data_IF_616203332726
#
_entry.id   IF_616203332726
#
_cell.length_a   1.000
_cell.length_b   1.000
_cell.length_c   1.000
_cell.angle_alpha   90.00
_cell.angle_beta   90.00
_cell.angle_gamma   90.00
#
_symmetry.space_group_name_H-M   'P 1'
#
loop_
_entity.id
_entity.type
_entity.pdbx_description
1 polymer ?
#
# COMPACT_ATOMS: atom_id res chain seq x y z
N UNK A 1 27.25 -15.28 5.99
CA UNK A 1 26.22 -15.54 5.31
C UNK A 1 24.59 -15.60 6.07
N UNK A 2 24.12 -14.42 5.78
CA UNK A 2 22.92 -14.02 6.95
C UNK A 2 21.63 -15.07 6.17
N UNK A 3 21.49 -15.87 6.68
CA UNK A 3 20.75 -16.87 6.99
C UNK A 3 20.11 -16.91 8.53
N UNK A 4 18.81 -16.28 8.09
CA UNK A 4 18.41 -15.92 9.53
C UNK A 4 16.65 -15.63 9.59
N UNK A 5 16.11 -17.09 9.33
CA UNK A 5 14.31 -16.66 9.53
C UNK A 5 13.88 -15.81 8.35
N UNK A 6 13.41 -16.18 6.85
CA UNK A 6 12.74 -15.83 6.51
C UNK A 6 11.63 -17.17 5.71
N UNK A 7 10.45 -16.96 6.07
CA UNK A 7 10.14 -18.20 5.94
C UNK A 7 9.05 -17.83 3.97
N UNK A 8 8.49 -19.14 3.53
CA UNK A 8 8.31 -18.85 2.31
C UNK A 8 7.22 -17.96 1.85
N UNK A 9 6.64 -17.62 3.10
CA UNK A 9 5.46 -16.38 3.17
C UNK A 9 6.50 -14.65 3.26
N UNK A 10 6.78 -14.63 3.95
CA UNK A 10 7.78 -13.82 4.07
C UNK A 10 8.79 -13.35 2.71
N UNK A 11 9.33 -15.17 1.83
CA UNK A 11 9.91 -14.45 0.73
C UNK A 11 9.01 -14.41 -0.33
N UNK A 12 7.71 -14.83 -0.59
CA UNK A 12 7.12 -14.57 -1.41
C UNK A 12 6.58 -13.01 -1.41
N UNK A 13 6.28 -12.31 -0.40
CA UNK A 13 6.30 -10.93 -0.26
C UNK A 13 7.26 -9.88 -0.51
N UNK A 14 7.97 -10.50 -0.14
CA UNK A 14 9.82 -9.57 -0.70
C UNK A 14 9.68 -9.58 -1.69
N UNK A 15 9.72 -10.55 -2.81
CA UNK A 15 9.68 -10.65 -4.11
C UNK A 15 8.77 -9.56 -4.69
N UNK A 16 7.82 -10.19 -4.26
CA UNK A 16 6.78 -8.76 -4.82
C UNK A 16 6.77 -7.53 -4.52
N UNK A 17 6.96 -7.57 -3.80
CA UNK A 17 7.40 -5.72 -3.21
C UNK A 17 8.93 -5.28 -3.94
N UNK A 18 9.57 -6.32 -4.01
CA UNK A 18 10.69 -5.91 -4.62
C UNK A 18 10.59 -5.41 -6.02
N UNK A 19 9.61 -6.06 -6.70
CA UNK A 19 8.91 -6.14 -8.08
C UNK A 19 8.24 -4.85 -8.30
N UNK A 20 7.20 -4.48 -7.51
CA UNK A 20 7.00 -3.49 -7.57
C UNK A 20 7.46 -2.17 -7.41
N UNK A 21 8.45 -1.37 -6.14
CA UNK A 21 9.29 -0.91 -6.45
C UNK A 21 10.67 -0.85 -7.97
N UNK A 22 10.55 -1.76 -7.96
CA UNK A 22 11.70 -2.01 -9.68
C UNK A 22 10.42 -1.32 -10.68
N UNK A 23 9.21 -2.13 -10.45
CA UNK A 23 8.91 -1.39 -12.21
C UNK A 23 8.16 0.14 -11.67
N UNK A 24 8.32 0.78 -10.62
CA UNK A 24 7.89 1.95 -10.18
C UNK A 24 9.43 2.79 -10.59
N UNK A 25 10.11 2.66 -9.95
CA UNK A 25 11.58 3.33 -10.51
C UNK A 25 11.93 3.39 -11.64
N UNK A 26 11.69 2.40 -12.75
CA UNK A 26 11.75 2.24 -14.21
C UNK A 26 10.78 2.97 -14.92
N UNK A 27 9.30 3.11 -14.87
CA UNK A 27 8.53 3.26 -15.76
C UNK A 27 7.41 4.35 -14.92
N UNK A 28 7.61 4.39 -13.66
CA UNK A 28 6.92 6.02 -12.74
C UNK A 28 5.73 5.21 -12.61
N UNK A 29 5.06 3.58 -12.68
CA UNK A 29 4.25 3.17 -12.05
C UNK A 29 4.53 1.33 -11.51
N UNK A 30 4.28 1.13 -10.25
CA UNK A 30 4.46 -0.32 -9.35
C UNK A 30 4.30 -1.23 -10.74
N UNK A 31 3.26 -1.26 -11.41
CA UNK A 31 2.29 -2.25 -11.96
C UNK A 31 3.32 -3.68 -13.18
N UNK A 32 3.14 -4.52 -12.76
CA UNK A 32 3.91 -5.94 -13.47
C UNK A 32 3.17 -6.88 -13.63
N UNK A 33 3.36 -7.66 -14.95
CA UNK A 33 2.40 -9.14 -15.16
C UNK A 33 2.11 -9.87 -14.08
N UNK A 34 3.11 -9.65 -12.82
CA UNK A 34 3.28 -11.12 -12.09
C UNK A 34 2.70 -10.60 -10.59
N UNK A 35 2.36 -9.14 -10.95
CA UNK A 35 1.33 -9.12 -9.35
C UNK A 35 -0.02 -8.82 -9.35
N UNK A 36 -0.80 -8.44 -8.63
CA UNK A 36 -2.25 -7.73 -9.41
C UNK A 36 -2.04 -6.16 -9.53
N UNK A 37 -2.52 -5.48 -10.10
CA UNK A 37 -2.68 -4.23 -10.13
C UNK A 37 -2.89 -3.42 -8.93
N UNK A 38 -1.52 -2.22 -9.20
CA UNK A 38 -1.69 -1.36 -8.24
C UNK A 38 -2.69 -0.54 -8.66
N UNK A 39 -3.50 0.16 -8.65
CA UNK A 39 -4.33 1.18 -8.92
C UNK A 39 -4.08 2.41 -8.65
N UNK A 40 -3.73 3.25 -9.35
CA UNK A 40 -3.41 4.86 -8.67
C UNK A 40 -3.90 5.82 -7.35
N UNK A 41 -3.45 6.00 -6.72
CA UNK A 41 -4.36 7.00 -5.73
C UNK A 41 -4.93 8.16 -6.77
N UNK A 42 -6.30 8.21 -6.69
CA UNK A 42 -7.64 9.10 -7.05
C UNK A 42 -8.41 9.21 -6.32
N UNK A 43 -9.75 9.73 -7.27
CA UNK A 43 -11.26 9.59 -6.32
C UNK A 43 -11.54 8.15 -5.12
N UNK A 44 -11.01 6.88 -5.78
CA UNK A 44 -11.41 6.19 -5.13
C UNK A 44 -10.79 6.20 -3.97
N UNK A 45 -9.63 6.62 -3.85
CA UNK A 45 -8.54 6.71 -2.95
C UNK A 45 -7.98 4.89 -2.67
N UNK A 46 -7.79 4.65 -3.85
CA UNK A 46 -7.35 3.09 -3.79
C UNK A 46 -5.74 2.79 -3.31
N UNK A 47 -5.64 2.10 -2.62
CA UNK A 47 -4.34 1.14 -2.00
C UNK A 47 -4.63 -0.20 -2.71
N UNK A 48 -2.69 -0.83 -2.26
CA UNK A 48 -2.29 -2.12 -2.08
C UNK A 48 -2.37 -2.37 -0.91
N UNK A 49 -3.06 -3.39 -0.01
CA UNK A 49 -2.47 -4.16 1.06
C UNK A 49 -1.30 -5.27 1.05
N UNK A 50 -0.18 -4.56 1.33
CA UNK A 50 0.85 -4.91 0.79
C UNK A 50 1.28 -6.33 2.24
N UNK A 51 0.15 -7.69 2.21
CA UNK A 51 0.72 -8.96 2.79
C UNK A 51 0.01 -9.79 1.99
N UNK A 52 -0.30 -10.89 2.42
CA UNK A 52 -0.78 -12.52 1.81
C UNK A 52 -1.76 -12.94 2.23
N UNK A 53 -3.25 -12.80 0.94
CA UNK A 53 -2.84 -11.93 -0.24
C UNK A 53 -2.45 -10.66 -0.48
N UNK A 54 -1.94 -10.45 -1.42
CA UNK A 54 -1.76 -9.53 -1.93
C UNK A 54 -3.13 -8.65 -2.10
N UNK A 55 -3.92 -7.94 -1.77
CA UNK A 55 -5.04 -7.13 -1.80
C UNK A 55 -5.22 -5.57 -2.48
N UNK A 56 -6.44 -5.19 -3.52
CA UNK A 56 -6.79 -3.95 -3.28
C UNK A 56 -8.13 -3.52 -2.62
N UNK A 57 -7.81 -2.44 -1.66
CA UNK A 57 -8.68 -1.96 -1.29
C UNK A 57 -8.69 -0.42 -1.41
N UNK A 58 -9.56 0.46 -0.51
CA UNK A 58 -9.97 1.66 -1.09
C UNK A 58 -10.27 2.37 0.66
N UNK A 59 -9.78 4.09 0.55
CA UNK A 59 -10.63 4.84 1.72
C UNK A 59 -9.63 4.61 2.75
N UNK A 60 -8.50 4.22 3.04
CA UNK A 60 -7.20 3.93 4.15
C UNK A 60 -7.99 4.41 5.39
N UNK A 61 -8.58 4.05 6.31
CA UNK A 61 -8.65 4.81 7.36
C UNK A 61 -9.67 5.68 7.62
N UNK A 62 -10.76 5.58 7.07
CA UNK A 62 -11.86 6.72 6.48
C UNK A 62 -12.25 7.71 7.29
N UNK A 63 -12.95 6.53 7.92
CA UNK A 63 -13.87 6.92 9.43
C UNK A 63 -12.96 7.75 10.65
N UNK A 64 -11.54 7.18 11.03
CA UNK A 64 -10.86 7.90 12.01
C UNK A 64 -10.02 9.20 11.36
N UNK A 65 -9.79 9.46 9.84
CA UNK A 65 -9.50 10.65 9.10
C UNK A 65 -10.74 11.61 9.28
N UNK A 66 -11.91 11.43 8.97
CA UNK A 66 -12.70 11.95 9.27
C UNK A 66 -13.04 12.91 10.27
N UNK A 67 -12.98 11.87 11.82
CA UNK A 67 -12.72 12.10 12.91
C UNK A 67 -11.87 13.15 13.55
N UNK A 68 -10.72 12.66 13.13
CA UNK A 68 -9.77 13.53 13.61
C UNK A 68 -9.22 14.83 12.90
N UNK A 69 -10.36 15.14 11.40
CA UNK A 69 -10.11 16.65 10.31
C UNK A 69 -11.41 16.92 11.27
N UNK A 70 -12.32 16.82 11.50
CA UNK A 70 -13.05 17.40 12.27
C UNK A 70 -13.32 17.79 13.49
N UNK A 71 -12.14 17.06 14.83
CA UNK A 71 -12.00 17.62 15.89
C UNK A 71 -10.65 18.76 15.55
N UNK A 72 -9.94 18.59 14.05
CA UNK A 72 -8.49 20.00 14.13
C UNK A 72 -9.44 20.91 13.97
N UNK A 73 -10.72 20.93 12.91
CA UNK A 73 -10.84 22.02 12.16
C UNK A 73 -12.56 22.80 13.44
N UNK A 74 -12.78 22.11 14.67
CA UNK A 74 -13.59 22.50 15.47
C UNK A 74 -12.43 23.40 16.53
N UNK A 75 -11.20 22.97 16.90
CA UNK A 75 -9.89 23.22 18.00
C UNK A 75 -9.69 24.87 17.18
N UNK A 76 -9.46 24.65 16.00
CA UNK A 76 -9.01 26.06 15.07
C UNK A 76 -9.74 26.93 14.95
N UNK A 77 -11.16 26.90 15.12
CA UNK A 77 -12.13 27.69 14.98
C UNK A 77 -12.89 28.49 16.56
N UNK A 78 -11.59 27.68 17.34
CA UNK A 78 -11.80 28.50 18.94
C UNK A 78 -10.99 29.47 18.95
#
# INVERSE_FOLDING_TARGET
MMNGCQNEDDTQLTEAMMEYWVEFAKKGTPNSINNPTWKEFGTEESYLILDLPLESSAKLENEFCEIMIDEMLKRTSR
#
